data_IF_095748366539
#
_entry.id   IF_095748366539
#
_cell.length_a   1.000
_cell.length_b   1.000
_cell.length_c   1.000
_cell.angle_alpha   90.00
_cell.angle_beta   90.00
_cell.angle_gamma   90.00
#
_symmetry.space_group_name_H-M   'P 1'
#
loop_
_entity.id
_entity.type
_entity.pdbx_description
1 polymer ?
#
# COMPACT_ATOMS: atom_id res chain seq x y z
N UNK A 1 -12.93 10.65 -1.27
CA UNK A 1 -12.88 10.53 0.49
C UNK A 1 -11.37 9.40 0.37
N UNK A 2 -10.15 9.92 0.34
CA UNK A 2 -9.03 8.87 -0.29
C UNK A 2 -9.06 7.78 1.13
N UNK A 3 -8.75 6.61 0.68
CA UNK A 3 -8.30 5.13 1.56
C UNK A 3 -7.12 5.72 2.42
N UNK A 4 -6.78 6.67 2.49
CA UNK A 4 -5.89 7.14 3.51
C UNK A 4 -6.42 7.61 4.85
N UNK A 5 -7.58 8.42 3.96
CA UNK A 5 -8.23 9.00 5.54
C UNK A 5 -9.75 7.84 6.41
N UNK A 6 -10.03 6.63 5.51
CA UNK A 6 -10.57 5.69 5.97
C UNK A 6 -9.31 4.39 6.61
N UNK A 7 -8.23 4.32 6.53
CA UNK A 7 -7.55 3.82 7.11
C UNK A 7 -7.18 4.55 8.42
N UNK A 8 -6.50 5.53 8.53
CA UNK A 8 -6.53 6.73 9.89
C UNK A 8 -7.98 6.30 10.56
N UNK A 9 -9.22 6.38 10.42
CA UNK A 9 -9.85 6.24 11.00
C UNK A 9 -10.42 5.05 11.41
N UNK A 10 -9.41 3.99 11.25
CA UNK A 10 -9.62 2.70 12.13
C UNK A 10 -10.23 1.89 11.15
N UNK A 11 -10.34 2.12 9.50
CA UNK A 11 -11.28 1.08 8.96
C UNK A 11 -10.31 -0.34 8.39
N UNK A 12 -10.65 -0.96 8.64
CA UNK A 12 -9.78 -2.55 7.92
C UNK A 12 -9.89 -2.36 5.96
N UNK A 13 -9.02 -2.42 5.28
CA UNK A 13 -8.30 -2.70 3.98
C UNK A 13 -9.52 -3.25 3.43
N UNK A 14 -9.87 -4.31 4.45
CA UNK A 14 -10.81 -5.18 3.43
C UNK A 14 -12.03 -4.48 3.31
N UNK A 15 -12.54 -3.31 4.06
CA UNK A 15 -14.02 -3.09 4.57
C UNK A 15 -13.76 -1.35 2.92
N UNK A 16 -12.21 -1.44 2.91
CA UNK A 16 -12.28 -0.08 1.87
C UNK A 16 -12.28 -0.70 0.39
N UNK A 17 -11.54 -2.50 0.22
CA UNK A 17 -11.91 -3.01 -0.57
C UNK A 17 -13.23 -3.50 -1.04
N UNK A 18 -14.19 -3.75 -0.20
CA UNK A 18 -15.58 -4.21 -0.27
C UNK A 18 -16.33 -3.24 -0.43
N UNK A 19 -16.29 -1.72 -0.44
CA UNK A 19 -17.08 -0.48 -0.53
C UNK A 19 -16.48 0.10 -1.59
N UNK A 20 -15.90 -0.15 -2.38
CA UNK A 20 -15.05 0.24 -3.20
C UNK A 20 -15.12 -0.30 -4.54
N UNK A 21 -15.24 -1.52 -4.69
CA UNK A 21 -15.05 -2.84 -5.53
C UNK A 21 -13.35 -2.53 -5.65
N UNK A 22 -12.15 -2.32 -5.03
CA UNK A 22 -11.18 -2.22 -5.63
C UNK A 22 -10.27 -3.85 -5.82
N UNK A 23 -9.48 -4.07 -6.83
CA UNK A 23 -8.76 -5.31 -7.32
C UNK A 23 -7.84 -5.44 -6.05
N UNK A 24 -7.62 -6.79 -6.13
CA UNK A 24 -6.10 -7.05 -4.75
C UNK A 24 -4.83 -6.66 -5.19
N UNK A 25 -4.63 -6.02 -6.68
CA UNK A 25 -3.35 -5.29 -6.67
C UNK A 25 -3.79 -4.05 -6.09
N UNK A 26 -4.58 -3.25 -6.32
CA UNK A 26 -5.41 -1.62 -5.79
C UNK A 26 -4.81 -2.10 -4.47
N UNK A 27 -5.40 -2.93 -3.65
CA UNK A 27 -5.23 -2.77 -2.00
C UNK A 27 -4.04 -2.70 -1.40
N UNK A 28 -3.22 -3.41 -2.83
CA UNK A 28 -1.57 -4.36 -2.14
C UNK A 28 -1.31 -2.86 -1.94
N UNK A 29 -1.40 -1.83 -3.36
CA UNK A 29 -0.66 -0.74 -3.76
C UNK A 29 -0.85 0.47 -2.39
N UNK A 30 -2.54 0.19 -2.26
CA UNK A 30 -2.81 1.37 -1.04
C UNK A 30 -2.33 0.91 0.32
N UNK A 31 -1.56 -0.19 0.86
CA UNK A 31 -1.22 -1.17 1.54
C UNK A 31 0.31 -0.54 1.70
N UNK A 32 0.80 -0.42 0.60
CA UNK A 32 2.35 -0.07 0.47
C UNK A 32 2.50 1.10 0.42
N UNK A 33 1.65 1.91 0.06
CA UNK A 33 1.51 3.38 0.43
C UNK A 33 1.41 3.94 1.53
N UNK A 34 0.01 3.58 2.44
CA UNK A 34 0.14 3.69 3.66
C UNK A 34 0.82 3.20 4.53
N UNK A 35 2.17 2.17 4.21
CA UNK A 35 3.10 1.45 4.89
C UNK A 35 4.06 3.04 4.95
N UNK A 36 4.22 3.32 3.65
CA UNK A 36 5.27 4.58 3.22
C UNK A 36 4.98 6.05 3.85
N UNK A 37 3.60 5.98 4.00
CA UNK A 37 3.45 7.29 4.78
C UNK A 37 3.93 7.21 6.40
N UNK A 38 3.04 6.10 7.01
CA UNK A 38 3.44 5.60 8.31
C UNK A 38 5.08 5.37 8.54
N UNK A 39 5.71 5.14 8.31
CA UNK A 39 7.46 5.25 7.78
C UNK A 39 8.26 6.39 7.69
N UNK A 40 7.20 7.35 7.48
CA UNK A 40 8.24 8.47 6.83
C UNK A 40 8.64 8.38 5.20
N UNK A 41 8.55 6.70 4.83
CA UNK A 41 9.97 6.79 3.35
C UNK A 41 9.10 7.02 2.59
N UNK A 42 9.88 7.96 1.79
CA UNK A 42 9.92 8.13 0.08
C UNK A 42 9.41 6.80 -0.37
N UNK A 43 8.07 7.10 -1.11
CA UNK A 43 7.66 5.70 -2.10
C UNK A 43 8.74 5.13 -3.23
N UNK A 44 9.34 5.95 -3.40
CA UNK A 44 10.34 6.16 -4.80
C UNK A 44 11.80 4.94 -4.20
N UNK A 45 11.92 5.53 -3.11
CA UNK A 45 13.17 4.55 -2.17
C UNK A 45 12.77 3.21 -2.03
N UNK A 46 11.46 2.52 -1.78
CA UNK A 46 10.86 1.54 -1.32
C UNK A 46 10.73 0.72 -2.55
N UNK A 47 10.37 1.44 -3.72
CA UNK A 47 9.91 0.48 -5.29
C UNK A 47 11.72 0.42 -5.73
N UNK A 48 12.50 1.39 -5.36
CA UNK A 48 14.07 1.07 -5.44
C UNK A 48 14.23 -0.59 -4.88
N UNK A 49 14.10 -0.31 -3.49
CA UNK A 49 14.47 -1.42 -2.98
C UNK A 49 13.58 -2.47 -3.25
N UNK A 50 12.82 -2.47 -3.33
CA UNK A 50 11.64 -3.92 -3.98
C UNK A 50 12.09 -4.23 -5.21
N UNK A 51 12.29 -3.50 -5.99
CA UNK A 51 13.31 -3.38 -7.55
C UNK A 51 14.18 -4.01 -7.19
N UNK A 52 15.17 -4.12 -6.67
CA UNK A 52 16.13 -4.80 -6.46
C UNK A 52 16.19 -6.02 -5.43
N UNK A 53 15.26 -6.32 -4.58
CA UNK A 53 15.19 -7.90 -4.37
C UNK A 53 15.01 -8.82 -5.30
N UNK A 54 14.39 -8.38 -6.59
CA UNK A 54 13.87 -8.94 -7.55
C UNK A 54 15.09 -9.68 -8.09
N UNK A 55 16.26 -9.49 -7.93
CA UNK A 55 17.41 -9.94 -8.67
C UNK A 55 18.17 -11.13 -8.15
N UNK A 56 17.35 -11.94 -7.20
CA UNK A 56 17.82 -12.52 -6.41
C UNK A 56 17.15 -14.36 -6.25
N UNK A 57 16.52 -14.70 -7.68
CA UNK A 57 16.11 -16.30 -8.14
C UNK A 57 16.73 -16.49 -8.84
N UNK A 58 17.91 -17.34 -8.10
CA UNK A 58 19.27 -18.60 -8.78
C UNK A 58 18.26 -20.02 -8.79
#
# INVERSE_FOLDING_TARGET
>A
MSAIKLRNKGYELVDIQKKHILSDGTVWTLELGYTCYLKTLPLDYVVTIVSSIKTTIH
#
